data_IF_974426421713
#
_entry.id   IF_974426421713
#
_cell.length_a   1.000
_cell.length_b   1.000
_cell.length_c   1.000
_cell.angle_alpha   90.00
_cell.angle_beta   90.00
_cell.angle_gamma   90.00
#
_symmetry.space_group_name_H-M   'P 1'
#
loop_
_entity.id
_entity.type
_entity.pdbx_description
1 polymer ?
#
# COMPACT_ATOMS: atom_id res chain seq x y z
N UNK A 1 -6.57 3.23 12.29
CA UNK A 1 -6.13 1.66 11.59
C UNK A 1 -5.83 2.13 10.27
N UNK A 2 -4.70 1.38 9.80
CA UNK A 2 -4.98 1.54 8.16
C UNK A 2 -5.57 0.01 7.65
N UNK A 3 -5.94 0.25 6.62
CA UNK A 3 -7.13 -0.85 5.97
C UNK A 3 -6.23 -1.12 4.48
N UNK A 4 -6.34 -2.40 3.99
CA UNK A 4 -6.24 -2.69 2.54
C UNK A 4 -7.45 -3.63 2.46
N UNK A 5 -7.84 -3.39 1.14
CA UNK A 5 -8.84 -4.04 0.95
C UNK A 5 -8.88 -4.44 -0.69
N UNK A 6 -9.42 -5.19 -1.43
CA UNK A 6 -9.25 -5.38 -2.82
C UNK A 6 -10.95 -4.65 -3.11
N UNK A 7 -10.74 -3.71 -4.37
CA UNK A 7 -11.90 -2.83 -4.74
C UNK A 7 -12.44 -3.12 -6.10
N UNK A 8 -13.01 -4.31 -5.78
CA UNK A 8 -13.95 -5.01 -7.69
C UNK A 8 -12.94 -4.97 -8.36
N UNK A 9 -12.81 -4.90 -9.05
CA UNK A 9 -11.68 -5.19 -10.50
C UNK A 9 -10.59 -4.06 -10.55
N UNK A 10 -10.47 -3.23 -9.39
CA UNK A 10 -9.64 -2.31 -9.58
C UNK A 10 -8.29 -2.79 -8.42
N UNK A 11 -8.65 -3.53 -8.00
CA UNK A 11 -7.38 -4.22 -7.31
C UNK A 11 -7.27 -4.00 -5.75
N UNK A 12 -6.12 -3.29 -5.51
CA UNK A 12 -5.45 -2.95 -4.25
C UNK A 12 -5.89 -1.36 -4.03
N UNK A 13 -6.36 -1.33 -2.74
CA UNK A 13 -6.30 0.04 -2.56
C UNK A 13 -6.42 0.42 -0.64
N UNK A 14 -5.64 0.84 -0.35
CA UNK A 14 -5.10 1.23 1.36
C UNK A 14 -5.48 2.84 1.51
N UNK A 15 -6.48 2.42 2.78
CA UNK A 15 -7.01 3.47 3.09
C UNK A 15 -6.78 3.72 4.88
N UNK A 16 -7.10 4.34 5.32
CA UNK A 16 -6.91 4.98 6.66
C UNK A 16 -8.06 5.38 7.19
N UNK A 17 -8.78 4.62 8.27
CA UNK A 17 -9.96 4.96 8.96
C UNK A 17 -10.16 5.92 10.05
N UNK A 18 -9.56 6.40 10.90
CA UNK A 18 -9.78 7.66 11.41
C UNK A 18 -9.54 8.94 10.64
N UNK A 19 -10.70 9.49 10.64
CA UNK A 19 -10.64 11.17 10.63
C UNK A 19 -9.98 11.42 9.12
N UNK A 20 -10.23 13.13 9.05
CA UNK A 20 -10.47 13.62 7.74
C UNK A 20 -8.71 13.98 7.09
N UNK A 21 -7.66 13.53 7.81
CA UNK A 21 -6.37 13.91 8.22
C UNK A 21 -6.07 12.96 6.49
N UNK A 22 -5.65 12.10 6.48
CA UNK A 22 -6.13 10.91 5.08
C UNK A 22 -6.97 11.03 4.60
N UNK A 23 -7.21 11.85 3.54
CA UNK A 23 -8.68 11.96 2.55
C UNK A 23 -8.60 10.79 1.21
N UNK A 24 -9.35 11.32 0.30
CA UNK A 24 -9.12 10.32 -0.90
C UNK A 24 -8.18 10.54 -1.91
N UNK A 25 -7.53 11.96 -1.89
CA UNK A 25 -6.56 12.05 -2.60
C UNK A 25 -5.19 11.23 -1.92
N UNK A 26 -5.24 11.46 -0.48
CA UNK A 26 -3.73 10.65 -0.25
C UNK A 26 -3.96 9.16 -0.17
N UNK A 27 -5.34 8.83 -0.31
CA UNK A 27 -5.57 7.19 -0.44
C UNK A 27 -4.80 7.11 -1.83
N UNK A 28 -5.11 7.51 -2.46
CA UNK A 28 -4.85 7.39 -4.16
C UNK A 28 -3.58 7.05 -4.18
N UNK A 29 -2.61 8.17 -3.94
CA UNK A 29 -1.25 8.50 -3.76
C UNK A 29 -0.51 7.05 -3.03
N UNK A 30 -1.42 6.44 -1.90
CA UNK A 30 -1.23 5.64 -1.07
C UNK A 30 -1.37 3.95 -1.97
N UNK A 31 -2.21 4.22 -2.67
CA UNK A 31 -2.37 2.82 -3.45
C UNK A 31 -1.99 2.77 -4.70
N UNK A 32 -1.06 4.23 -5.21
CA UNK A 32 -0.33 4.07 -6.93
C UNK A 32 0.98 3.17 -6.17
N UNK A 33 1.18 3.85 -5.07
CA UNK A 33 2.68 3.74 -4.44
C UNK A 33 2.95 2.47 -4.24
N UNK A 34 1.72 2.02 -3.50
CA UNK A 34 2.15 0.04 -3.30
C UNK A 34 1.90 -0.65 -5.11
N UNK A 35 1.23 -0.22 -5.75
CA UNK A 35 0.99 -0.82 -6.85
C UNK A 35 2.48 -0.44 -7.59
N UNK A 36 3.13 0.17 -7.65
CA UNK A 36 4.52 0.65 -8.58
C UNK A 36 5.72 -0.10 -7.65
N UNK A 37 5.41 -0.22 -6.23
CA UNK A 37 6.58 -0.80 -5.72
C UNK A 37 6.41 -2.35 -5.65
N UNK A 38 5.05 -2.64 -6.14
CA UNK A 38 4.90 -4.19 -6.15
C UNK A 38 5.63 -4.96 -7.78
N UNK A 39 5.21 -3.70 -8.72
CA UNK A 39 5.89 -3.39 -10.43
C UNK A 39 7.37 -3.46 -10.33
N UNK A 40 8.32 -2.84 -9.65
CA UNK A 40 9.04 -2.38 -9.96
C UNK A 40 10.10 -2.53 -9.07
N UNK A 41 10.18 -2.70 -7.57
CA UNK A 41 11.19 -2.97 -6.82
C UNK A 41 11.09 -4.08 -6.39
N UNK A 42 13.31 -4.58 -6.14
CA UNK A 42 13.18 -5.89 -5.94
C UNK A 42 12.69 -5.97 -4.48
N UNK A 43 12.98 -7.30 -4.11
CA UNK A 43 12.44 -7.81 -2.69
C UNK A 43 13.72 -6.75 -1.50
N UNK A 44 12.95 -6.16 -0.70
CA UNK A 44 13.46 -5.33 0.69
C UNK A 44 13.56 -4.13 0.30
N UNK A 45 13.05 -3.50 -1.33
CA UNK A 45 13.47 -2.40 -1.54
C UNK A 45 12.63 -1.37 -1.60
N UNK A 46 12.11 -0.63 -0.53
CA UNK A 46 11.34 0.16 0.33
C UNK A 46 11.02 1.52 -0.51
N UNK A 47 9.57 1.77 -1.63
CA UNK A 47 9.16 3.55 -1.85
C UNK A 47 8.29 3.95 -0.76
N UNK A 48 8.82 5.55 -0.96
CA UNK A 48 8.19 6.30 0.02
C UNK A 48 7.76 7.92 -0.90
N UNK A 49 6.46 8.10 -0.24
CA UNK A 49 5.53 9.30 -0.62
C UNK A 49 5.51 10.34 1.06
N UNK A 50 5.64 11.11 0.56
CA UNK A 50 5.85 12.35 1.88
C UNK A 50 4.02 13.24 1.53
N UNK A 51 3.46 13.61 2.41
CA UNK A 51 2.68 14.58 1.15
C UNK A 51 3.05 16.10 1.63
N UNK A 52 3.10 17.23 0.96
CA UNK A 52 3.78 18.28 0.81
C UNK A 52 3.67 18.87 1.96
N UNK A 53 2.01 19.12 2.32
CA UNK A 53 1.31 20.00 3.27
C UNK A 53 0.94 19.25 4.97
N UNK A 54 1.20 17.96 4.82
CA UNK A 54 0.35 17.49 5.89
C UNK A 54 1.43 16.27 6.49
N UNK A 55 1.64 16.03 7.74
CA UNK A 55 2.51 15.22 8.41
C UNK A 55 2.39 13.70 8.11
N UNK A 56 1.83 13.36 6.81
CA UNK A 56 1.71 11.91 6.47
C UNK A 56 2.72 11.43 5.69
N UNK A 57 3.21 10.47 5.65
CA UNK A 57 4.28 9.41 5.02
C UNK A 57 3.44 7.96 5.00
N UNK A 58 4.13 7.73 3.38
CA UNK A 58 3.50 6.15 2.97
C UNK A 58 4.76 5.09 2.35
N UNK A 59 5.18 4.36 3.14
CA UNK A 59 6.14 3.17 2.46
C UNK A 59 5.46 2.08 2.29
N UNK A 60 6.03 1.60 1.58
CA UNK A 60 5.97 0.16 0.58
C UNK A 60 6.74 -0.37 0.36
N UNK A 61 6.99 -1.52 0.86
CA UNK A 61 7.88 -2.60 0.31
C UNK A 61 7.62 -4.05 0.20
N UNK A 62 8.15 -4.43 -0.97
CA UNK A 62 7.84 -6.16 -0.99
C UNK A 62 9.03 -6.59 -0.89
N UNK A 63 8.33 -7.99 0.31
CA UNK A 63 9.47 -8.65 1.14
C UNK A 63 9.66 -9.85 -0.29
N UNK A 64 8.90 -10.48 -1.07
CA UNK A 64 9.12 -12.11 -1.07
C UNK A 64 8.11 -11.58 -3.05
N UNK A 65 9.11 -12.47 -3.63
CA UNK A 65 8.01 -13.06 -4.95
C UNK A 65 8.29 -14.31 -5.47
N UNK A 66 6.89 -15.17 -5.83
CA UNK A 66 6.19 -16.00 -5.97
C UNK A 66 5.51 -16.08 -7.30
N UNK A 67 6.03 -16.49 -8.24
CA UNK A 67 5.08 -16.82 -9.25
C UNK A 67 4.66 -15.11 -9.66
N UNK A 68 3.17 -15.19 -9.98
CA UNK A 68 2.64 -13.58 -10.13
C UNK A 68 2.60 -13.26 -8.50
N UNK A 69 2.47 -13.75 -7.93
CA UNK A 69 2.16 -12.97 -6.34
C UNK A 69 3.55 -12.70 -5.69
N UNK A 70 2.88 -11.68 -4.85
CA UNK A 70 4.63 -10.70 -3.88
C UNK A 70 3.74 -10.98 -2.57
N UNK A 71 4.56 -11.40 -1.38
CA UNK A 71 4.41 -10.56 -0.50
C UNK A 71 5.05 -9.01 -0.22
N UNK A 72 4.15 -8.26 0.70
CA UNK A 72 4.58 -6.69 1.30
C UNK A 72 4.35 -6.23 2.42
N UNK A 73 4.83 -5.50 2.62
CA UNK A 73 4.82 -4.76 4.03
C UNK A 73 4.90 -2.65 3.38
N UNK A 74 3.47 -2.50 3.97
CA UNK A 74 3.23 -1.43 4.21
C UNK A 74 3.27 -0.32 5.24
N UNK A 75 3.38 0.77 5.40
CA UNK A 75 2.94 1.70 6.62
C UNK A 75 2.56 2.52 6.40
N UNK A 76 1.90 3.25 6.97
CA UNK A 76 0.75 4.80 6.90
C UNK A 76 1.28 5.66 8.69
N UNK A 77 2.18 6.70 8.05
CA UNK A 77 2.55 7.25 9.35
C UNK A 77 1.29 8.34 9.70
N UNK A 78 0.54 8.98 10.44
CA UNK A 78 -0.23 9.87 10.35
C UNK A 78 -0.07 10.77 11.41
N UNK A 79 0.79 11.85 11.52
CA UNK A 79 0.83 12.42 12.83
C UNK A 79 2.47 11.99 13.11
N UNK A 80 2.11 11.32 14.30
CA UNK A 80 2.87 10.59 15.54
C UNK A 80 2.22 9.16 15.46
N UNK A 81 1.27 8.60 14.65
CA UNK A 81 0.46 7.33 14.74
C UNK A 81 1.23 7.00 13.66
N UNK A 82 1.89 5.44 13.63
CA UNK A 82 2.52 4.81 12.51
C UNK A 82 1.75 3.14 12.96
N UNK A 83 0.86 3.32 11.70
CA UNK A 83 0.16 2.03 11.48
C UNK A 83 0.88 0.92 9.95
N UNK A 84 1.21 -0.04 10.37
CA UNK A 84 1.90 -1.09 9.38
C UNK A 84 1.19 -2.49 9.15
N UNK A 85 0.98 -2.62 8.01
CA UNK A 85 0.38 -4.14 7.62
C UNK A 85 0.98 -4.53 6.35
N UNK A 86 1.10 -5.90 6.75
CA UNK A 86 1.22 -7.40 5.62
C UNK A 86 0.19 -7.64 4.84
N UNK A 87 0.80 -8.09 3.54
CA UNK A 87 -0.06 -9.11 2.76
C UNK A 87 0.75 -9.66 1.49
N UNK A 88 -0.40 -10.09 1.05
CA UNK A 88 0.28 -10.82 -0.25
C UNK A 88 -0.71 -10.48 -1.55
N UNK A 89 -0.41 -9.81 -2.77
CA UNK A 89 -0.72 -9.23 -3.50
C UNK A 89 -0.54 -10.04 -4.76
N UNK A 90 -1.59 -11.02 -5.92
CA UNK A 90 -1.25 -11.36 -6.82
C UNK A 90 -1.58 -10.30 -7.95
N UNK A 91 -0.36 -10.14 -9.08
CA UNK A 91 -0.97 -9.54 -10.26
C UNK A 91 -1.90 -11.06 -11.64
N UNK A 92 -3.21 -10.55 -11.36
CA UNK A 92 -4.20 -10.69 -12.52
C UNK A 92 -4.79 -9.83 -13.04
N UNK A 93 -4.71 -10.18 -14.63
CA UNK A 93 -4.81 -9.48 -15.62
C UNK A 93 -4.57 -7.63 -15.76
N UNK A 94 -3.49 -7.80 -15.19
CA UNK A 94 -2.33 -6.37 -15.14
C UNK A 94 -2.65 -5.52 -14.01
N UNK A 95 -2.98 -6.10 -13.16
CA UNK A 95 -3.59 -5.53 -12.15
C UNK A 95 -3.18 -6.21 -10.59
N UNK A 96 -2.87 -5.53 -9.45
CA UNK A 96 -2.52 -6.43 -8.08
C UNK A 96 -3.61 -6.43 -7.78
N UNK A 97 -4.09 -8.02 -7.66
CA UNK A 97 -5.44 -8.15 -6.28
C UNK A 97 -5.00 -8.56 -5.57
N UNK A 98 -5.40 -8.02 -4.01
CA UNK A 98 -4.86 -8.86 -2.52
C UNK A 98 -5.51 -9.75 -2.61
N UNK A 99 -4.56 -10.45 -1.98
CA UNK A 99 -5.01 -12.43 -2.13
C UNK A 99 -5.28 -12.71 -0.27
N UNK A 100 -4.15 -11.27 0.67
CA UNK A 100 -4.21 -12.23 2.09
C UNK A 100 -3.64 -10.70 2.55
N UNK A 101 -3.87 -10.74 4.20
CA UNK A 101 -3.61 -9.60 4.72
C UNK A 101 -3.41 -10.67 6.52
N UNK A 102 -1.94 -10.33 7.14
CA UNK A 102 -1.40 -11.11 7.85
C UNK A 102 -2.02 -10.22 9.39
#
# INVERSE_FOLDING_TARGET
PILISASGPTGLVIGYQIGDTFDKVDQMYATMLLSQSLDGNNNFQSSTWKHPQKNIAVNAMPVSSEGECREFVTSVQVNKELNQMRGTACRINNEWQLKEIY
#
